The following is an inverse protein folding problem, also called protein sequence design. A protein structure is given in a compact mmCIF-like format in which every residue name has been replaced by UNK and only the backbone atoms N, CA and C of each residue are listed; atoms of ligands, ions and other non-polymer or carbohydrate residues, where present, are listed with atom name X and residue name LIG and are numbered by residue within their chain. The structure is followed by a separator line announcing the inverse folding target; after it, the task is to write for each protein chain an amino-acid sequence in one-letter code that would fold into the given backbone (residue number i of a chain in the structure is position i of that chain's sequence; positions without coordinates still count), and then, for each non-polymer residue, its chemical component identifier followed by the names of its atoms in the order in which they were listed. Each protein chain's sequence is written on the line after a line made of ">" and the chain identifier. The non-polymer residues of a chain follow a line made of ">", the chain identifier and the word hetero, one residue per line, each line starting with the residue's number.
data_IF_776470357489
#
_entry.id   IF_776470357489
#
_cell.length_a   1.000
_cell.length_b   1.000
_cell.length_c   1.000
_cell.angle_alpha   90.00
_cell.angle_beta   90.00
_cell.angle_gamma   90.00
#
_symmetry.space_group_name_H-M   'P 1'
#
loop_
_entity.id
_entity.type
_entity.pdbx_description
1 polymer ?
#
# COMPACT_ATOMS: atom_id res chain seq x y z
N UNK A 1 -28.60 -68.77 -1.96
CA UNK A 1 -27.73 -67.59 -2.57
C UNK A 1 -26.46 -67.04 -0.89
N UNK A 2 -25.34 -67.11 -1.37
CA UNK A 2 -24.70 -67.12 -0.21
C UNK A 2 -24.67 -65.41 0.12
N UNK A 3 -24.90 -64.91 1.26
CA UNK A 3 -24.74 -63.62 1.59
C UNK A 3 -23.03 -63.38 1.36
N UNK A 4 -22.61 -62.21 1.11
CA UNK A 4 -21.63 -61.72 1.06
C UNK A 4 -21.75 -61.38 2.58
N UNK A 5 -20.67 -61.76 3.34
CA UNK A 5 -20.08 -60.65 4.59
C UNK A 5 -20.45 -59.42 4.76
N UNK A 6 -21.40 -59.18 5.77
CA UNK A 6 -21.66 -57.94 5.50
C UNK A 6 -20.50 -57.14 6.35
N UNK A 7 -19.29 -57.11 6.79
CA UNK A 7 -18.53 -56.55 6.81
C UNK A 7 -17.89 -55.94 5.84
N UNK A 8 -17.75 -57.00 4.56
CA UNK A 8 -16.84 -56.73 3.39
C UNK A 8 -17.99 -55.70 2.62
N UNK A 9 -19.07 -55.85 2.68
CA UNK A 9 -20.07 -54.60 2.42
C UNK A 9 -20.08 -53.51 2.66
N UNK A 10 -19.62 -53.32 4.26
CA UNK A 10 -19.51 -52.03 4.54
C UNK A 10 -17.73 -51.43 4.72
N UNK A 11 -17.16 -52.44 4.38
CA UNK A 11 -15.41 -51.80 4.14
C UNK A 11 -15.72 -51.44 2.09
N UNK A 12 -16.51 -52.38 1.12
CA UNK A 12 -16.45 -51.81 0.23
C UNK A 12 -17.17 -50.55 0.11
N UNK A 13 -18.14 -50.40 0.80
CA UNK A 13 -18.76 -49.01 0.89
C UNK A 13 -18.20 -47.68 1.27
N UNK A 14 -17.32 -47.50 2.12
CA UNK A 14 -16.66 -47.00 3.52
C UNK A 14 -14.90 -47.06 1.35
N UNK A 15 -14.28 -47.69 1.33
CA UNK A 15 -13.63 -47.31 0.55
C UNK A 15 -14.07 -46.21 -0.76
N UNK A 16 -14.75 -47.00 -1.39
CA UNK A 16 -16.03 -46.17 -2.40
C UNK A 16 -16.16 -45.04 -2.29
N UNK A 17 -16.60 -44.32 -0.88
CA UNK A 17 -16.45 -43.42 -0.34
C UNK A 17 -15.67 -42.68 -0.37
N UNK A 18 -14.41 -43.17 0.01
CA UNK A 18 -12.83 -42.48 -0.09
C UNK A 18 -12.39 -42.54 -1.16
N UNK A 19 -12.29 -43.17 -2.10
CA UNK A 19 -12.25 -43.14 -3.84
C UNK A 19 -12.62 -41.67 -3.86
N UNK A 20 -13.98 -41.45 -4.06
CA UNK A 20 -14.66 -40.41 -4.39
C UNK A 20 -14.15 -39.34 -3.67
N UNK A 21 -13.78 -39.03 -2.27
CA UNK A 21 -13.21 -38.21 -1.81
C UNK A 21 -11.60 -37.59 -2.37
N UNK A 22 -11.26 -38.58 -2.54
CA UNK A 22 -9.39 -38.34 -3.41
C UNK A 22 -9.67 -38.07 -4.36
N UNK A 23 -10.86 -38.44 -5.21
CA UNK A 23 -11.13 -37.92 -6.45
C UNK A 23 -11.30 -36.19 -6.76
N UNK A 24 -12.28 -36.17 -5.94
CA UNK A 24 -12.80 -34.68 -5.53
C UNK A 24 -11.41 -33.53 -5.14
N UNK A 25 -10.69 -34.13 -4.26
CA UNK A 25 -9.19 -33.26 -3.71
C UNK A 25 -8.46 -33.22 -5.07
N UNK A 26 -8.38 -33.81 -5.72
CA UNK A 26 -7.21 -33.96 -6.91
C UNK A 26 -7.91 -33.03 -7.93
N UNK A 27 -9.61 -32.72 -8.14
CA UNK A 27 -9.94 -31.75 -9.11
C UNK A 27 -9.96 -30.66 -8.44
N UNK A 28 -10.66 -30.73 -7.15
CA UNK A 28 -10.34 -28.80 -6.23
C UNK A 28 -8.53 -28.45 -6.58
N UNK A 29 -7.47 -29.68 -6.30
CA UNK A 29 -6.10 -29.06 -6.25
C UNK A 29 -5.78 -28.34 -8.02
N UNK A 30 -6.28 -29.33 -8.57
CA UNK A 30 -5.75 -29.05 -10.29
C UNK A 30 -6.91 -27.99 -10.94
N UNK A 31 -7.86 -27.27 -10.09
CA UNK A 31 -8.61 -25.92 -10.17
C UNK A 31 -7.70 -24.99 -9.24
N UNK A 32 -7.20 -25.18 -8.31
CA UNK A 32 -6.45 -24.27 -7.21
C UNK A 32 -4.92 -24.13 -8.30
N UNK A 33 -4.55 -24.86 -8.82
CA UNK A 33 -3.23 -24.77 -9.79
C UNK A 33 -3.67 -23.87 -11.18
N UNK A 34 -4.69 -24.22 -11.47
CA UNK A 34 -5.02 -23.34 -12.90
C UNK A 34 -5.64 -21.77 -12.06
N UNK A 35 -5.94 -21.68 -11.33
CA UNK A 35 -6.50 -20.49 -10.51
C UNK A 35 -4.91 -19.06 -10.37
N UNK A 36 -3.84 -20.45 -9.77
CA UNK A 36 -2.75 -19.92 -9.58
C UNK A 36 -2.31 -19.65 -10.85
N UNK A 37 -2.32 -20.27 -11.73
CA UNK A 37 -1.89 -20.07 -13.16
C UNK A 37 -1.67 -18.48 -13.96
N UNK A 38 -3.40 -18.17 -13.86
CA UNK A 38 -4.07 -17.17 -14.52
C UNK A 38 -3.70 -16.04 -13.52
N UNK A 39 -3.37 -16.21 -11.97
CA UNK A 39 -2.96 -14.80 -10.92
C UNK A 39 -1.55 -14.60 -11.69
N UNK A 40 -0.81 -15.64 -12.03
CA UNK A 40 0.65 -14.78 -12.39
C UNK A 40 1.19 -14.94 -13.52
N UNK A 41 0.36 -14.89 -14.66
CA UNK A 41 -0.24 -14.54 -15.49
C UNK A 41 -1.04 -12.81 -15.72
N UNK A 42 -1.70 -12.88 -15.09
CA UNK A 42 -2.00 -11.44 -15.06
C UNK A 42 -1.10 -10.66 -13.98
N UNK A 43 -0.59 -10.67 -12.86
CA UNK A 43 0.69 -10.30 -12.53
C UNK A 43 1.58 -10.03 -13.65
N UNK A 44 2.03 -10.83 -14.80
CA UNK A 44 3.11 -10.79 -15.82
C UNK A 44 2.95 -9.82 -16.80
N UNK A 45 1.33 -10.04 -16.90
CA UNK A 45 0.57 -8.61 -17.78
C UNK A 45 0.87 -7.52 -17.30
N UNK A 46 0.93 -7.27 -16.27
CA UNK A 46 0.61 -5.49 -15.68
C UNK A 46 2.27 -5.33 -15.19
N UNK A 47 2.99 -6.05 -14.86
CA UNK A 47 4.46 -5.40 -14.24
C UNK A 47 5.20 -4.73 -15.68
N UNK A 48 5.15 -4.79 -16.94
CA UNK A 48 5.19 -3.87 -18.15
C UNK A 48 4.54 -3.00 -18.10
N UNK A 49 3.42 -2.50 -17.37
CA UNK A 49 2.76 -1.43 -17.33
C UNK A 49 3.19 -0.54 -16.35
N UNK A 50 3.04 -1.17 -15.35
CA UNK A 50 3.75 -0.36 -14.02
C UNK A 50 5.13 0.04 -14.07
N UNK A 51 6.42 -0.82 -14.89
CA UNK A 51 7.58 -0.47 -15.44
C UNK A 51 7.06 1.03 -16.24
N UNK A 52 6.36 1.01 -16.92
CA UNK A 52 6.35 2.04 -17.91
C UNK A 52 6.18 3.46 -17.19
N UNK A 53 4.97 3.03 -16.20
CA UNK A 53 4.78 4.35 -15.50
C UNK A 53 6.11 4.76 -14.66
N UNK A 54 6.39 3.77 -13.84
CA UNK A 54 7.98 4.20 -13.15
C UNK A 54 8.49 5.14 -13.97
N UNK A 55 8.82 4.48 -14.73
CA UNK A 55 10.08 5.12 -16.17
C UNK A 55 9.32 6.82 -16.44
N UNK A 56 8.20 6.86 -16.61
CA UNK A 56 7.55 8.16 -16.86
C UNK A 56 7.54 8.97 -16.09
N UNK A 57 7.38 8.38 -14.51
CA UNK A 57 7.46 9.24 -13.80
C UNK A 57 8.90 9.80 -13.52
N UNK A 58 9.93 9.26 -13.58
CA UNK A 58 11.39 9.54 -13.21
C UNK A 58 11.82 10.24 -14.48
N UNK A 59 11.57 10.06 -15.51
CA UNK A 59 11.41 11.26 -16.79
C UNK A 59 10.84 12.65 -15.97
N UNK A 60 9.38 12.73 -15.76
CA UNK A 60 8.76 13.97 -15.45
C UNK A 60 9.27 14.48 -14.24
N UNK A 61 9.86 13.94 -13.33
CA UNK A 61 10.61 14.54 -12.23
C UNK A 61 11.76 14.98 -12.42
N UNK A 62 12.47 14.48 -13.72
CA UNK A 62 13.95 14.61 -14.34
C UNK A 62 13.94 16.16 -15.08
N UNK A 63 12.54 16.22 -15.75
CA UNK A 63 12.09 17.74 -16.57
C UNK A 63 11.58 18.33 -15.36
N UNK A 64 11.11 18.02 -14.38
CA UNK A 64 10.96 19.13 -13.22
C UNK A 64 12.06 19.67 -12.38
N UNK A 65 12.97 18.84 -12.07
CA UNK A 65 14.53 18.88 -11.76
C UNK A 65 15.24 20.01 -12.65
N UNK A 66 15.41 19.88 -13.69
CA UNK A 66 15.95 20.54 -14.52
C UNK A 66 15.42 21.48 -15.15
N UNK A 67 14.44 21.68 -15.18
CA UNK A 67 13.43 22.91 -14.98
C UNK A 67 13.63 24.03 -13.54
N UNK A 68 13.54 23.48 -12.72
CA UNK A 68 14.17 23.92 -11.47
C UNK A 68 15.58 24.42 -11.01
N UNK A 69 16.10 25.33 -12.38
CA UNK A 69 17.20 25.65 -11.78
C UNK A 69 17.15 27.21 -10.90
N UNK A 70 16.96 26.99 -9.77
CA UNK A 70 17.99 28.19 -9.58
C UNK A 70 17.77 27.65 -7.74
N UNK A 71 19.48 27.77 -6.90
CA UNK A 71 19.61 27.98 -5.36
C UNK A 71 18.78 28.42 -5.07
N UNK A 72 17.90 28.41 -4.33
CA UNK A 72 17.68 29.22 -2.87
C UNK A 72 18.35 28.18 -1.81
N UNK A 73 19.79 28.86 -2.08
CA UNK A 73 20.73 28.80 -1.10
C UNK A 73 20.18 29.94 -0.34
N UNK A 74 20.05 29.79 1.29
CA UNK A 74 19.11 30.87 2.34
C UNK A 74 20.22 32.07 2.48
N UNK A 75 19.70 33.05 2.40
CA UNK A 75 20.04 34.26 2.25
C UNK A 75 21.52 34.00 3.70
N UNK A 76 22.65 34.52 3.74
CA UNK A 76 23.48 34.20 5.13
C UNK A 76 23.06 34.96 6.05
N UNK A 77 23.15 34.27 7.23
CA UNK A 77 22.46 34.55 8.71
C UNK A 77 22.62 36.30 8.74
N UNK A 78 21.82 36.51 9.40
CA UNK A 78 21.00 38.13 9.45
C UNK A 78 22.31 38.70 10.08
N UNK A 79 22.75 39.80 10.54
CA UNK A 79 24.02 40.63 11.15
C UNK A 79 23.61 40.67 12.49
N UNK A 80 24.32 40.67 13.30
CA UNK A 80 23.69 40.51 15.05
C UNK A 80 23.09 41.21 15.65
N UNK A 81 22.74 42.69 14.63
CA UNK A 81 22.32 44.34 15.31
C UNK A 81 21.09 44.57 14.20
N UNK A 82 20.63 43.48 13.28
CA UNK A 82 19.16 43.78 12.92
C UNK A 82 18.26 44.32 14.43
N UNK A 83 17.63 45.32 13.84
CA UNK A 83 16.18 45.22 15.18
C UNK A 83 14.95 44.29 14.71
N UNK A 84 14.73 43.42 15.80
CA UNK A 84 13.66 41.95 15.20
C UNK A 84 12.58 42.54 14.81
N UNK A 85 12.48 41.84 13.16
CA UNK A 85 11.60 41.87 12.38
C UNK A 85 10.07 42.04 13.20
N UNK A 86 9.15 42.63 13.01
CA UNK A 86 7.71 42.47 13.65
C UNK A 86 7.71 41.45 13.05
N UNK A 87 7.23 40.20 14.54
CA UNK A 87 6.69 39.00 14.10
C UNK A 87 5.35 38.92 12.83
N UNK A 88 5.67 38.01 11.95
CA UNK A 88 4.77 37.63 11.01
C UNK A 88 2.79 37.86 11.47
N UNK A 89 2.12 38.11 10.64
CA UNK A 89 1.12 38.52 10.91
C UNK A 89 0.10 37.15 12.03
N UNK A 90 0.09 36.20 11.07
CA UNK A 90 -0.32 34.72 11.66
C UNK A 90 0.26 34.71 13.06
N UNK A 91 1.37 35.03 13.92
CA UNK A 91 2.36 34.61 15.16
C UNK A 91 1.40 35.58 15.96
N UNK A 92 1.60 36.66 15.47
CA UNK A 92 0.94 38.29 16.11
C UNK A 92 -1.04 37.52 16.71
N UNK A 93 -1.82 37.17 15.51
CA UNK A 93 -2.83 36.45 16.09
C UNK A 93 -2.74 35.61 17.00
N UNK A 94 -2.07 34.29 16.45
CA UNK A 94 -1.78 33.29 17.38
C UNK A 94 -1.49 33.70 18.91
N UNK A 95 -0.81 34.78 18.97
CA UNK A 95 -0.73 35.05 20.44
C UNK A 95 -1.54 35.75 21.04
N UNK A 96 -2.00 36.53 20.22
CA UNK A 96 -3.11 37.08 20.62
C UNK A 96 -4.56 36.04 21.02
N UNK A 97 -4.73 35.08 20.30
CA UNK A 97 -5.63 33.47 20.31
C UNK A 97 -5.47 33.25 22.14
N UNK A 98 -3.88 32.88 21.76
CA UNK A 98 -3.35 31.84 22.88
C UNK A 98 -3.87 32.76 24.17
N UNK A 99 -3.17 34.54 24.09
CA UNK A 99 -3.86 35.25 25.68
C UNK A 99 -4.91 35.04 25.85
N UNK A 100 -6.38 35.25 24.98
CA UNK A 100 -7.35 35.35 25.49
C UNK A 100 -8.12 34.10 25.57
N UNK A 101 -7.04 32.77 25.73
CA UNK A 101 -7.54 31.16 25.94
C UNK A 101 -6.53 30.44 26.55
N UNK A 102 -6.20 31.17 28.06
CA UNK A 102 -5.43 30.71 29.30
C UNK A 102 -4.12 30.19 28.59
N UNK A 103 -3.51 30.61 27.56
CA UNK A 103 -1.64 30.59 26.74
C UNK A 103 -1.93 29.11 26.50
N UNK A 104 -2.59 28.89 25.74
CA UNK A 104 -2.68 27.48 25.10
C UNK A 104 -1.87 27.96 23.75
N UNK A 105 -1.30 26.63 23.18
CA UNK A 105 -0.70 27.59 21.93
C UNK A 105 -1.72 27.26 21.08
N UNK A 106 -1.74 27.88 19.98
CA UNK A 106 -2.73 27.83 18.81
C UNK A 106 -1.70 27.96 17.35
N UNK A 107 -2.12 26.83 16.89
CA UNK A 107 -1.27 26.77 15.34
C UNK A 107 -2.78 26.92 14.27
N UNK A 108 -2.59 27.97 13.42
CA UNK A 108 -3.24 28.77 12.52
C UNK A 108 -3.06 28.00 11.24
N UNK A 109 -2.23 27.91 10.95
CA UNK A 109 -1.32 26.55 9.92
C UNK A 109 -1.39 24.78 10.02
N UNK A 110 -1.88 24.79 11.28
CA UNK A 110 -2.59 23.28 10.71
C UNK A 110 -1.54 22.51 10.96
N UNK A 111 0.11 22.30 11.19
CA UNK A 111 0.93 21.53 10.87
C UNK A 111 1.10 20.80 12.24
#
# INVERSE_FOLDING_TARGET
>A
VPAVPRYVERVSALLRQKLLQAELLLAKRDALARRRQQALAEQAALEPKLQQLQDRIKELQKLVRDGRGTPQKAPPDPPRFAPPEPLPVSLQIEADISKRYGGRPVNLMGI
#
